data_IF_491465560515
#
_entry.id   IF_491465560515
#
_cell.length_a   1.000
_cell.length_b   1.000
_cell.length_c   1.000
_cell.angle_alpha   90.00
_cell.angle_beta   90.00
_cell.angle_gamma   90.00
#
_symmetry.space_group_name_H-M   'P 1'
#
loop_
_entity.id
_entity.type
_entity.pdbx_description
1 polymer ?
#
# COMPACT_ATOMS: atom_id res chain seq x y z
N UNK A 1 -20.55 4.86 26.08
CA UNK A 1 -19.22 3.49 26.09
C UNK A 1 -18.76 3.64 24.67
N UNK A 2 -17.29 3.63 24.97
CA UNK A 2 -16.60 2.91 23.29
C UNK A 2 -17.22 1.92 22.98
N UNK A 3 -17.43 2.05 21.15
CA UNK A 3 -18.11 1.00 20.55
C UNK A 3 -17.01 -0.08 20.52
N UNK A 4 -17.31 -1.31 20.86
CA UNK A 4 -16.29 -2.66 20.45
C UNK A 4 -16.88 -3.39 18.80
N UNK A 5 -15.46 -3.42 18.06
CA UNK A 5 -15.78 -4.28 17.08
C UNK A 5 -14.83 -5.27 17.12
N UNK A 6 -15.61 -6.14 16.07
CA UNK A 6 -15.56 -7.69 16.26
C UNK A 6 -15.13 -7.96 14.29
N UNK A 7 -13.04 -8.10 15.40
CA UNK A 7 -12.71 -8.21 14.20
C UNK A 7 -12.52 -9.88 13.80
N UNK A 8 -13.16 -10.81 14.56
CA UNK A 8 -13.18 -12.45 14.61
C UNK A 8 -14.23 -12.88 13.68
N UNK A 9 -15.12 -11.89 13.17
CA UNK A 9 -16.50 -12.21 12.34
C UNK A 9 -15.64 -12.39 11.23
N UNK A 10 -16.14 -13.69 10.60
CA UNK A 10 -16.31 -14.32 9.36
C UNK A 10 -17.28 -13.93 8.08
N UNK A 11 -17.13 -12.98 7.46
CA UNK A 11 -17.82 -12.75 6.55
C UNK A 11 -17.69 -13.15 4.72
N UNK A 12 -18.46 -13.97 4.92
CA UNK A 12 -19.01 -14.75 3.50
C UNK A 12 -18.53 -13.89 1.88
N UNK A 13 -17.24 -13.87 1.21
CA UNK A 13 -17.44 -13.13 0.03
C UNK A 13 -17.96 -13.36 -1.01
N UNK A 14 -18.18 -14.88 -1.13
CA UNK A 14 -19.21 -15.30 -2.33
C UNK A 14 -20.10 -14.79 -2.99
N UNK A 15 -20.09 -14.60 -4.41
CA UNK A 15 -20.75 -13.68 -5.12
C UNK A 15 -20.34 -12.63 -4.82
N UNK A 16 -19.67 -11.99 -4.12
CA UNK A 16 -19.39 -10.61 -4.03
C UNK A 16 -19.00 -9.38 -5.30
N UNK A 17 -18.30 -10.92 -6.10
CA UNK A 17 -17.42 -10.11 -7.33
C UNK A 17 -16.21 -9.56 -7.03
N UNK A 18 -15.73 -10.03 -5.22
CA UNK A 18 -14.56 -9.41 -4.97
C UNK A 18 -13.04 -10.47 -5.67
N UNK A 19 -11.85 -9.15 -5.97
CA UNK A 19 -10.94 -9.81 -6.69
C UNK A 19 -9.93 -11.08 -5.81
N UNK A 20 -10.24 -10.86 -4.58
CA UNK A 20 -9.25 -12.11 -3.74
C UNK A 20 -10.09 -13.38 -3.75
N UNK A 21 -11.37 -14.00 -4.02
CA UNK A 21 -11.86 -15.11 -4.30
C UNK A 21 -11.80 -15.19 -5.71
N UNK A 22 -13.02 -14.14 -6.64
CA UNK A 22 -13.09 -14.34 -7.97
C UNK A 22 -12.05 -14.90 -8.49
N UNK A 23 -11.04 -14.80 -8.18
CA UNK A 23 -9.90 -14.43 -9.10
C UNK A 23 -8.80 -15.72 -8.96
N UNK A 24 -9.37 -16.23 -7.95
CA UNK A 24 -8.57 -17.67 -7.50
C UNK A 24 -8.86 -18.68 -8.96
N UNK A 25 -9.72 -19.27 -9.50
CA UNK A 25 -9.46 -19.77 -10.81
C UNK A 25 -8.67 -19.25 -12.09
N UNK A 26 -8.89 -18.10 -12.43
CA UNK A 26 -8.12 -17.69 -13.80
C UNK A 26 -6.71 -17.49 -13.20
N UNK A 27 -6.37 -17.17 -12.29
CA UNK A 27 -5.33 -16.88 -11.33
C UNK A 27 -4.34 -18.07 -11.46
N UNK A 28 -4.59 -19.24 -10.48
CA UNK A 28 -3.69 -20.28 -10.36
C UNK A 28 -4.79 -21.78 -10.72
N UNK A 29 -5.83 -21.61 -11.93
CA UNK A 29 -6.62 -22.87 -11.91
C UNK A 29 -7.32 -23.57 -11.52
N UNK A 30 -7.28 -23.31 -10.25
CA UNK A 30 -8.30 -23.70 -9.42
C UNK A 30 -8.89 -22.44 -7.87
N UNK A 31 -9.47 -23.52 -7.80
CA UNK A 31 -10.68 -22.56 -6.21
C UNK A 31 -10.21 -22.99 -4.90
N UNK A 32 -10.05 -23.89 -4.80
CA UNK A 32 -9.99 -25.02 -3.45
C UNK A 32 -8.77 -23.95 -2.60
N UNK A 33 -8.27 -22.88 -2.46
CA UNK A 33 -7.22 -21.65 -1.97
C UNK A 33 -7.42 -21.26 -0.74
N UNK A 34 -6.97 -21.03 -0.06
CA UNK A 34 -7.31 -20.15 0.75
C UNK A 34 -6.64 -18.72 0.67
N UNK A 35 -7.27 -17.61 0.34
CA UNK A 35 -6.67 -16.32 -0.14
C UNK A 35 -6.28 -15.38 0.89
N UNK A 36 -4.83 -15.55 0.59
CA UNK A 36 -4.01 -14.17 1.59
C UNK A 36 -3.34 -13.53 0.44
N UNK A 37 -3.77 -13.36 -0.67
CA UNK A 37 -2.82 -12.47 -1.21
C UNK A 37 -3.38 -10.99 -1.59
N UNK A 38 -4.72 -10.72 -1.84
CA UNK A 38 -4.46 -9.39 -2.20
C UNK A 38 -4.98 -8.19 -0.74
N UNK A 39 -3.96 -7.16 -0.95
CA UNK A 39 -4.34 -6.49 0.05
C UNK A 39 -5.51 -5.76 0.01
N UNK A 40 -6.48 -5.95 0.18
CA UNK A 40 -7.62 -5.84 0.88
C UNK A 40 -7.95 -6.52 2.32
N UNK A 41 -8.68 -6.50 3.33
CA UNK A 41 -8.89 -7.26 4.88
C UNK A 41 -10.13 -7.44 4.27
N UNK A 42 -9.84 -8.97 5.54
CA UNK A 42 -11.44 -9.38 5.34
C UNK A 42 -12.34 -9.01 6.18
N UNK A 43 -12.20 -7.83 7.20
CA UNK A 43 -12.96 -7.12 8.28
C UNK A 43 -14.07 -6.51 7.38
N UNK A 44 -14.92 -6.39 8.12
CA UNK A 44 -16.45 -5.42 7.75
C UNK A 44 -15.59 -4.45 7.22
N UNK A 45 -16.43 -3.32 6.68
CA UNK A 45 -16.11 -2.15 6.57
C UNK A 45 -16.15 -0.71 7.69
N UNK A 46 -16.35 -0.02 8.11
CA UNK A 46 -16.65 0.57 9.38
C UNK A 46 -18.11 0.89 9.19
N UNK A 47 -19.31 0.47 10.18
CA UNK A 47 -20.39 0.72 10.13
C UNK A 47 -20.74 2.55 9.15
N UNK A 48 -20.25 3.20 10.13
CA UNK A 48 -20.70 4.84 10.09
C UNK A 48 -19.94 5.10 8.09
N UNK A 49 -19.41 3.86 7.63
CA UNK A 49 -18.86 4.41 6.22
C UNK A 49 -20.20 3.84 5.71
N UNK A 50 -20.92 2.83 5.71
CA UNK A 50 -21.09 1.69 5.24
C UNK A 50 -23.12 2.91 5.42
N UNK A 51 -23.39 3.35 6.99
CA UNK A 51 -24.38 3.92 6.89
C UNK A 51 -24.37 5.27 6.28
N UNK A 52 -23.35 6.43 6.02
CA UNK A 52 -23.05 7.32 4.78
C UNK A 52 -23.68 7.16 3.30
N UNK A 53 -23.23 5.77 3.06
CA UNK A 53 -23.51 5.98 1.70
C UNK A 53 -25.00 5.42 1.85
N UNK A 54 -25.43 4.45 2.58
CA UNK A 54 -26.74 4.08 2.27
C UNK A 54 -27.62 5.41 2.51
N UNK A 55 -27.43 6.17 3.63
CA UNK A 55 -27.99 7.59 3.70
C UNK A 55 -27.96 8.50 2.26
N UNK A 56 -26.85 8.35 1.75
CA UNK A 56 -26.76 9.14 0.30
C UNK A 56 -27.28 7.70 -0.67
N UNK A 57 -27.45 7.00 -0.74
CA UNK A 57 -28.74 5.82 -1.30
C UNK A 57 -29.72 6.50 -1.75
N UNK A 58 -30.39 6.92 -0.31
CA UNK A 58 -31.61 7.13 0.07
C UNK A 58 -32.37 8.30 -0.97
N UNK A 59 -31.74 8.92 -1.45
CA UNK A 59 -31.35 9.86 -2.47
C UNK A 59 -31.68 9.28 -4.06
N UNK A 60 -32.43 9.28 -4.70
CA UNK A 60 -32.29 8.14 -6.27
C UNK A 60 -31.50 9.03 -6.94
N UNK A 61 -31.10 9.89 -7.09
CA UNK A 61 -30.96 10.96 -8.36
C UNK A 61 -29.15 10.81 -8.26
N UNK A 62 -28.68 9.89 -9.17
CA UNK A 62 -27.02 9.99 -9.14
C UNK A 62 -26.68 10.54 -10.45
N UNK A 63 -27.05 11.98 -10.76
CA UNK A 63 -26.59 12.76 -11.42
C UNK A 63 -24.62 13.14 -11.18
N UNK A 64 -24.51 14.38 -12.14
CA UNK A 64 -23.09 15.12 -11.68
C UNK A 64 -23.38 15.83 -10.45
N UNK A 65 -22.14 15.56 -10.00
CA UNK A 65 -21.73 16.02 -8.16
C UNK A 65 -20.92 16.94 -8.06
N UNK A 66 -21.00 18.13 -7.12
CA UNK A 66 -19.54 18.83 -6.78
C UNK A 66 -19.36 18.52 -5.67
N UNK A 67 -18.18 18.66 -5.22
CA UNK A 67 -16.88 18.64 -4.15
C UNK A 67 -17.11 18.75 -2.95
N UNK A 68 -17.87 17.98 -1.86
CA UNK A 68 -18.91 18.35 -0.69
C UNK A 68 -17.47 19.45 0.31
N UNK A 69 -18.38 20.31 0.74
CA UNK A 69 -17.60 21.27 1.12
C UNK A 69 -16.71 20.88 2.49
N UNK A 70 -16.69 19.60 3.16
CA UNK A 70 -16.00 18.57 4.27
C UNK A 70 -15.27 18.08 3.88
N UNK A 71 -14.59 18.07 2.11
CA UNK A 71 -14.20 16.74 2.03
C UNK A 71 -12.70 16.96 2.31
N UNK A 72 -12.48 18.23 1.52
CA UNK A 72 -10.95 18.83 1.72
C UNK A 72 -10.34 18.85 3.33
N UNK A 73 -11.23 19.29 3.74
CA UNK A 73 -11.27 19.87 5.64
C UNK A 73 -11.05 18.65 6.45
N UNK A 74 -11.79 17.11 6.15
CA UNK A 74 -11.69 16.15 6.71
C UNK A 74 -10.18 15.63 6.49
N UNK A 75 -9.81 15.70 4.97
CA UNK A 75 -8.31 15.22 5.02
C UNK A 75 -6.82 16.32 5.75
N UNK A 76 -7.53 16.63 5.85
CA UNK A 76 -6.36 18.20 6.59
C UNK A 76 -6.18 17.98 7.89
N UNK A 77 -7.37 17.81 8.04
CA UNK A 77 -7.50 17.80 9.68
C UNK A 77 -6.98 16.22 9.95
N UNK A 78 -7.27 15.04 9.28
CA UNK A 78 -6.68 14.15 9.84
C UNK A 78 -4.84 13.50 9.15
N UNK A 79 -4.61 14.43 8.25
CA UNK A 79 -2.80 14.52 7.79
C UNK A 79 -2.61 15.19 9.17
N UNK A 80 -3.28 16.49 9.43
CA UNK A 80 -2.13 17.01 10.78
C UNK A 80 -2.20 16.62 12.28
N UNK A 81 -3.56 15.62 12.63
CA UNK A 81 -3.31 14.94 13.42
C UNK A 81 -2.81 13.70 13.70
N UNK A 82 -2.71 12.77 12.56
CA UNK A 82 -2.00 11.79 12.48
C UNK A 82 -0.21 11.40 12.30
N UNK A 83 -0.09 12.52 11.19
CA UNK A 83 1.09 12.53 10.69
C UNK A 83 1.94 13.94 11.31
N UNK A 84 1.35 15.30 11.90
CA UNK A 84 1.78 16.39 12.27
C UNK A 84 2.18 17.39 11.08
N UNK A 85 1.86 17.21 10.04
CA UNK A 85 1.81 17.96 8.86
C UNK A 85 0.84 18.61 8.49
N UNK A 86 0.89 19.89 8.00
CA UNK A 86 0.18 21.00 7.85
C UNK A 86 0.14 21.07 6.25
N UNK A 87 -0.99 20.59 5.87
CA UNK A 87 -1.80 20.77 4.74
C UNK A 87 -2.79 21.80 3.99
N UNK A 88 -2.09 22.47 2.87
CA UNK A 88 -3.15 23.79 2.37
C UNK A 88 -4.19 22.99 1.74
N UNK A 89 -5.20 23.72 1.96
CA UNK A 89 -6.27 23.42 0.39
C UNK A 89 -6.00 23.22 -1.02
N UNK A 90 -5.63 23.86 -1.42
CA UNK A 90 -4.53 23.96 -2.40
C UNK A 90 -3.97 22.87 -3.11
N UNK A 91 -3.27 22.22 -2.35
CA UNK A 91 -2.39 21.19 -2.37
C UNK A 91 -2.79 19.83 -2.75
N UNK A 92 -4.50 19.89 -2.32
CA UNK A 92 -5.15 18.83 -2.14
C UNK A 92 -5.43 18.73 -4.05
N UNK A 93 -5.73 17.46 -4.51
CA UNK A 93 -6.58 17.36 -5.96
C UNK A 93 -7.05 15.84 -5.71
N UNK A 94 -8.18 15.51 -5.83
CA UNK A 94 -8.74 14.18 -6.01
C UNK A 94 -7.77 13.39 -7.68
N UNK A 95 -7.68 11.85 -6.97
CA UNK A 95 -7.34 10.99 -8.06
C UNK A 95 -7.99 9.77 -7.58
N UNK A 96 -8.26 9.33 -9.11
CA UNK A 96 -8.81 7.71 -9.24
C UNK A 96 -8.23 6.72 -9.06
N UNK A 97 -7.49 6.55 -8.42
CA UNK A 97 -6.15 5.69 -7.57
C UNK A 97 -5.11 5.83 -7.78
N UNK A 98 -4.12 5.56 -6.69
CA UNK A 98 -2.77 5.39 -6.61
C UNK A 98 -2.01 5.33 -7.86
N UNK A 99 -2.02 4.12 -8.37
CA UNK A 99 -1.33 3.29 -9.20
C UNK A 99 -1.66 3.76 -10.44
N UNK A 100 -2.92 4.59 -10.92
CA UNK A 100 -3.30 5.18 -12.11
C UNK A 100 -3.48 6.68 -11.55
N UNK A 101 -2.79 7.41 -10.75
CA UNK A 101 -2.17 8.53 -10.29
C UNK A 101 -0.30 8.54 -10.90
N UNK A 102 0.25 7.35 -10.58
CA UNK A 102 1.54 7.39 -11.04
C UNK A 102 1.92 6.99 -12.79
N UNK A 103 0.40 6.13 -13.54
CA UNK A 103 0.86 6.77 -14.58
C UNK A 103 0.32 7.96 -15.21
N UNK A 104 0.19 8.63 -14.50
CA UNK A 104 -0.69 10.17 -14.64
C UNK A 104 0.90 10.90 -14.85
N UNK A 105 1.15 10.96 -13.55
CA UNK A 105 2.73 11.25 -12.92
C UNK A 105 3.59 11.06 -14.25
N UNK A 106 3.98 9.78 -14.28
CA UNK A 106 4.66 9.54 -15.65
C UNK A 106 4.46 10.02 -17.25
N UNK A 107 2.79 9.91 -17.52
CA UNK A 107 2.81 10.62 -18.54
C UNK A 107 2.75 12.09 -18.58
N UNK A 108 2.84 13.30 -17.36
CA UNK A 108 2.77 14.48 -17.17
C UNK A 108 4.33 15.16 -17.61
N UNK A 109 5.33 14.01 -16.81
CA UNK A 109 6.44 14.50 -15.93
C UNK A 109 7.72 14.06 -16.87
N UNK A 110 7.66 12.76 -17.70
CA UNK A 110 8.25 12.44 -18.25
C UNK A 110 8.28 12.16 -20.00
N UNK A 111 9.01 12.23 -20.51
CA UNK A 111 9.56 11.72 -22.18
C UNK A 111 9.90 10.24 -22.46
N UNK A 112 9.25 9.66 -23.42
CA UNK A 112 9.13 8.80 -23.94
C UNK A 112 10.45 7.99 -23.93
N UNK A 113 11.86 8.35 -23.86
CA UNK A 113 13.59 8.13 -23.70
C UNK A 113 14.27 8.46 -21.86
N UNK A 114 12.99 9.04 -21.46
CA UNK A 114 12.81 9.63 -19.46
C UNK A 114 13.07 8.13 -18.86
N UNK A 115 13.12 8.02 -18.00
CA UNK A 115 13.31 7.00 -16.86
C UNK A 115 12.78 7.40 -15.57
N UNK A 116 12.22 6.14 -15.07
CA UNK A 116 11.63 6.07 -13.59
C UNK A 116 12.51 5.17 -12.76
N UNK A 117 12.61 6.17 -11.65
CA UNK A 117 13.52 4.70 -10.55
C UNK A 117 12.71 3.99 -9.62
N UNK A 118 12.77 3.19 -9.63
CA UNK A 118 11.68 2.13 -8.54
C UNK A 118 12.92 1.42 -7.48
N UNK A 119 12.82 0.77 -6.35
CA UNK A 119 13.71 0.26 -5.53
C UNK A 119 13.28 -1.24 -5.03
N UNK A 120 13.44 -2.26 -5.07
CA UNK A 120 13.08 -3.33 -5.19
C UNK A 120 13.46 -3.99 -4.17
N UNK A 121 13.12 -4.73 -3.79
CA UNK A 121 11.78 -5.42 -3.56
C UNK A 121 10.92 -4.72 -3.60
N UNK A 122 9.96 -4.42 -4.30
CA UNK A 122 8.56 -2.73 -4.19
C UNK A 122 7.39 -3.85 -4.70
N UNK A 123 6.16 -2.58 -4.67
CA UNK A 123 4.77 -3.25 -5.47
C UNK A 123 5.12 -3.14 -7.20
N UNK A 124 4.84 -4.65 -7.04
CA UNK A 124 4.95 -4.66 -9.30
C UNK A 124 4.06 -3.47 -9.98
N UNK A 125 2.82 -2.54 -9.69
CA UNK A 125 2.81 -1.60 -10.42
C UNK A 125 3.80 -0.81 -10.67
N UNK A 126 4.47 -0.53 -9.86
CA UNK A 126 5.41 0.59 -9.58
C UNK A 126 6.66 0.44 -10.39
N UNK A 127 6.99 -0.94 -11.20
CA UNK A 127 7.27 -1.13 -12.34
C UNK A 127 6.84 -0.87 -13.60
N UNK A 128 5.26 -1.77 -13.62
CA UNK A 128 4.54 -2.30 -14.62
C UNK A 128 4.22 -1.57 -15.40
N UNK A 129 3.46 0.09 -14.38
CA UNK A 129 3.01 1.41 -15.15
C UNK A 129 3.82 2.18 -15.50
N UNK A 130 5.23 2.38 -15.78
CA UNK A 130 6.00 3.03 -16.16
C UNK A 130 6.30 2.17 -17.71
N UNK A 131 6.78 1.32 -17.73
CA UNK A 131 6.85 -0.08 -18.40
C UNK A 131 5.42 0.46 -19.72
N UNK A 132 4.46 0.20 -19.28
CA UNK A 132 3.40 -0.38 -19.78
C UNK A 132 2.68 1.33 -20.42
N UNK A 133 3.24 2.66 -20.28
CA UNK A 133 3.68 3.83 -20.61
C UNK A 133 4.93 3.74 -21.88
N UNK A 134 6.00 2.94 -21.76
CA UNK A 134 6.65 3.15 -22.68
C UNK A 134 8.01 3.84 -22.41
N UNK A 135 8.19 3.73 -20.70
CA UNK A 135 9.58 4.63 -20.18
C UNK A 135 10.18 3.26 -19.56
N UNK A 136 11.40 3.73 -19.51
CA UNK A 136 12.92 2.80 -19.09
C UNK A 136 12.21 3.12 -17.77
N UNK A 137 12.46 1.55 -16.83
CA UNK A 137 12.51 1.73 -15.61
C UNK A 137 14.30 1.09 -15.01
N UNK A 138 14.58 2.08 -13.64
CA UNK A 138 15.83 2.15 -13.42
C UNK A 138 15.68 1.13 -12.30
N UNK A 139 16.38 0.44 -11.69
CA UNK A 139 16.58 -0.55 -10.07
C UNK A 139 17.39 0.43 -9.65
N UNK A 140 17.18 0.81 -8.53
CA UNK A 140 17.80 0.74 -7.20
C UNK A 140 17.72 -0.32 -6.32
N UNK A 141 18.08 -1.38 -6.65
CA UNK A 141 17.33 -2.89 -4.86
C UNK A 141 17.96 -1.98 -3.92
N UNK A 142 17.17 -2.18 -3.06
CA UNK A 142 16.89 -2.15 -1.62
C UNK A 142 18.08 -3.13 -1.36
N UNK A 143 19.01 -2.91 -0.05
CA UNK A 143 19.98 -3.81 0.44
C UNK A 143 18.96 -4.55 1.51
N UNK A 144 19.19 -5.88 1.84
CA UNK A 144 18.76 -6.66 2.56
C UNK A 144 19.51 -6.58 3.71
N UNK A 145 19.60 -6.41 5.31
CA UNK A 145 20.13 -6.31 6.20
C UNK A 145 20.21 -8.02 6.94
N UNK A 146 21.12 -7.95 8.24
CA UNK A 146 21.09 -9.20 8.73
C UNK A 146 20.30 -9.76 9.85
N UNK A 147 19.24 -8.45 10.00
CA UNK A 147 18.09 -8.23 10.74
C UNK A 147 17.31 -8.87 10.20
N UNK A 148 17.57 -8.71 8.73
CA UNK A 148 15.96 -9.16 7.77
C UNK A 148 14.86 -7.64 7.20
N UNK A 149 15.15 -6.76 7.74
CA UNK A 149 15.30 -5.18 7.18
C UNK A 149 15.88 -4.88 6.27
N UNK A 150 14.94 -3.99 5.30
CA UNK A 150 16.07 -3.27 4.34
C UNK A 150 16.35 -1.54 4.23
N UNK A 151 17.35 -1.28 4.19
CA UNK A 151 18.21 -0.25 3.54
C UNK A 151 18.34 0.18 2.27
N UNK A 152 18.02 1.96 1.87
CA UNK A 152 18.10 2.23 0.86
C UNK A 152 19.57 2.11 0.36
N UNK A 153 19.54 1.33 -0.69
CA UNK A 153 21.73 1.70 -1.72
C UNK A 153 21.28 3.22 -1.90
N UNK A 154 22.17 4.25 -1.84
CA UNK A 154 22.50 5.23 -2.39
C UNK A 154 23.36 5.06 -2.72
N UNK A 155 24.49 3.97 -2.75
CA UNK A 155 25.86 4.26 -3.80
C UNK A 155 25.60 3.86 -4.83
N UNK A 156 24.35 2.81 -4.96
CA UNK A 156 23.95 1.94 -6.30
C UNK A 156 23.07 3.01 -6.83
N UNK A 157 22.27 4.10 -6.24
CA UNK A 157 21.25 5.07 -6.85
C UNK A 157 22.14 5.89 -7.42
N UNK A 158 23.55 6.84 -6.51
CA UNK A 158 24.22 7.27 -7.11
C UNK A 158 25.08 6.72 -8.88
N UNK A 159 24.83 5.37 -8.73
CA UNK A 159 25.60 4.73 -9.73
C UNK A 159 24.66 5.03 -11.17
N UNK A 160 23.29 4.32 -10.87
CA UNK A 160 22.10 4.35 -11.55
C UNK A 160 21.46 5.20 -12.10
N UNK A 161 21.69 6.21 -11.84
CA UNK A 161 21.10 7.40 -11.94
C UNK A 161 21.38 7.92 -13.31
N UNK A 162 20.68 8.04 -14.22
CA UNK A 162 21.70 9.64 -15.28
C UNK A 162 20.79 10.97 -15.29
N UNK A 163 20.88 11.29 -16.50
CA UNK A 163 20.38 12.54 -16.39
C UNK A 163 19.11 12.64 -17.19
N UNK A 164 18.57 11.21 -17.63
CA UNK A 164 17.13 10.95 -18.32
C UNK A 164 16.51 10.75 -16.96
N UNK A 165 17.04 10.52 -16.01
CA UNK A 165 16.06 9.91 -14.65
C UNK A 165 15.52 11.27 -14.08
N UNK A 166 14.14 11.25 -14.45
CA UNK A 166 12.75 12.31 -13.74
C UNK A 166 12.29 11.74 -12.47
N UNK A 167 11.56 10.65 -12.35
CA UNK A 167 10.47 9.97 -11.29
C UNK A 167 11.43 9.35 -10.93
N UNK A 168 10.95 9.33 -9.17
CA UNK A 168 11.29 7.83 -8.42
C UNK A 168 9.93 7.52 -7.72
N UNK A 169 9.46 6.67 -8.16
CA UNK A 169 8.31 6.14 -6.83
C UNK A 169 8.69 5.60 -5.98
N UNK A 170 8.61 6.16 -4.87
CA UNK A 170 8.84 5.60 -3.17
C UNK A 170 7.56 4.66 -2.94
N UNK A 171 7.53 4.19 -2.31
CA UNK A 171 6.67 3.39 -1.07
C UNK A 171 6.76 3.76 0.35
N UNK A 172 6.03 4.39 0.69
CA UNK A 172 5.95 4.84 2.02
C UNK A 172 5.07 5.06 2.83
N UNK A 173 4.68 3.96 3.74
CA UNK A 173 5.14 2.84 4.56
C UNK A 173 5.74 1.78 3.37
N UNK A 174 6.81 1.45 3.44
CA UNK A 174 7.54 0.18 2.07
C UNK A 174 6.31 -1.23 1.93
N UNK A 175 6.14 -1.07 0.89
CA UNK A 175 5.27 -2.81 0.38
C UNK A 175 6.46 -3.57 -0.43
N UNK A 176 6.62 -4.21 -0.70
CA UNK A 176 5.98 -5.70 0.72
C UNK A 176 6.48 -5.47 2.13
N UNK A 177 7.46 -4.75 2.75
CA UNK A 177 8.27 -5.67 3.86
C UNK A 177 7.72 -4.22 5.04
N UNK A 178 6.21 -3.46 4.78
CA UNK A 178 5.96 -3.33 5.66
C UNK A 178 6.84 -2.10 6.70
N UNK A 179 7.96 -1.43 5.91
CA UNK A 179 9.05 -0.47 6.68
C UNK A 179 8.27 0.69 6.71
N UNK A 180 8.44 1.52 7.96
CA UNK A 180 8.39 3.02 8.14
C UNK A 180 10.05 3.79 8.19
N UNK A 181 10.20 4.14 6.61
CA UNK A 181 11.69 4.86 6.71
C UNK A 181 11.73 5.52 7.80
N UNK A 182 13.01 5.75 7.89
CA UNK A 182 13.37 6.99 8.96
C UNK A 182 13.45 7.99 8.57
N UNK A 183 13.05 9.61 9.40
CA UNK A 183 13.27 11.15 8.83
C UNK A 183 14.68 11.31 7.77
N UNK A 184 16.24 10.57 8.66
CA UNK A 184 17.06 10.61 8.10
C UNK A 184 17.28 10.03 7.10
N UNK A 185 16.78 8.84 6.42
CA UNK A 185 16.54 8.26 5.25
C UNK A 185 16.03 9.13 3.94
N UNK A 186 15.18 9.47 4.36
CA UNK A 186 13.93 10.12 3.40
C UNK A 186 14.75 11.72 3.49
N UNK A 187 15.25 12.26 4.39
CA UNK A 187 16.03 13.51 4.30
C UNK A 187 17.12 13.44 2.84
N UNK A 188 17.70 12.06 3.38
CA UNK A 188 18.93 11.61 1.92
C UNK A 188 18.58 11.58 1.41
N UNK A 189 17.65 10.95 0.70
CA UNK A 189 16.62 10.66 -0.46
C UNK A 189 16.19 12.33 -1.24
N UNK A 190 15.42 12.68 -0.09
CA UNK A 190 15.33 14.05 -0.66
C UNK A 190 16.30 14.91 -1.36
N UNK A 191 17.31 15.04 -0.58
CA UNK A 191 18.30 15.75 -0.95
C UNK A 191 19.36 14.80 -2.20
N UNK A 192 19.51 13.89 -2.43
CA UNK A 192 19.35 13.23 -4.06
C UNK A 192 18.91 13.88 -4.96
N UNK A 193 17.57 13.37 -4.96
CA UNK A 193 16.72 13.48 -6.09
C UNK A 193 16.60 15.25 -6.19
N UNK A 194 16.35 16.19 -4.97
CA UNK A 194 16.66 17.80 -5.54
C UNK A 194 17.79 17.51 -5.92
N UNK A 195 18.91 17.68 -5.89
CA UNK A 195 20.19 17.64 -6.94
C UNK A 195 20.29 17.40 -8.18
N UNK A 196 19.19 16.16 -8.28
CA UNK A 196 19.82 15.43 -9.50
C UNK A 196 17.81 15.95 -10.34
N UNK A 197 17.36 16.91 -10.06
CA UNK A 197 16.23 17.05 -10.56
C UNK A 197 15.32 16.16 -10.70
N UNK A 198 14.70 15.06 -10.07
CA UNK A 198 14.21 13.83 -9.78
C UNK A 198 13.09 14.18 -8.91
N UNK A 199 11.79 14.02 -9.38
CA UNK A 199 10.23 14.16 -8.58
C UNK A 199 10.44 12.89 -7.91
N UNK A 200 9.94 12.86 -6.96
CA UNK A 200 9.42 11.88 -5.59
C UNK A 200 7.97 11.49 -5.63
N UNK A 201 7.33 10.67 -6.23
CA UNK A 201 6.19 10.16 -6.31
C UNK A 201 5.95 9.26 -5.13
N UNK A 202 5.59 9.99 -4.11
CA UNK A 202 5.30 9.04 -2.76
C UNK A 202 4.26 8.27 -2.57
N UNK A 203 3.87 6.74 -2.54
CA UNK A 203 2.99 6.36 -2.14
C UNK A 203 2.69 6.31 -0.76
N UNK A 204 1.77 7.28 -0.14
CA UNK A 204 1.86 6.92 1.58
C UNK A 204 0.15 6.46 1.63
N UNK A 205 -0.25 5.46 0.72
CA UNK A 205 -1.46 4.66 0.80
C UNK A 205 -1.40 3.87 2.28
N UNK A 206 -0.15 3.30 3.13
CA UNK A 206 -0.19 2.43 4.22
C UNK A 206 0.21 3.35 5.21
N UNK A 207 -0.21 4.72 5.49
CA UNK A 207 0.51 5.90 6.14
C UNK A 207 -0.09 5.64 7.54
N UNK A 208 -1.43 5.47 7.58
CA UNK A 208 -2.43 5.30 8.65
C UNK A 208 -2.58 4.11 9.17
N UNK A 209 -1.43 3.38 9.07
CA UNK A 209 -1.25 1.56 9.40
C UNK A 209 0.06 1.27 10.06
N UNK A 210 0.56 2.53 10.57
CA UNK A 210 1.91 2.47 11.48
C UNK A 210 1.50 1.27 12.83
N UNK A 211 2.43 0.37 13.38
CA UNK A 211 2.12 -0.56 14.34
C UNK A 211 3.74 -0.89 15.05
N UNK A 212 3.27 -0.82 16.33
CA UNK A 212 3.99 -1.44 17.12
C UNK A 212 4.78 -0.02 17.98
N UNK A 213 4.26 1.14 18.04
CA UNK A 213 4.38 2.40 18.22
C UNK A 213 5.58 3.03 17.15
N UNK A 214 5.92 2.40 16.30
CA UNK A 214 6.60 2.98 14.84
C UNK A 214 5.30 4.16 13.84
N UNK A 215 6.18 5.14 13.43
CA UNK A 215 5.74 6.68 12.82
C UNK A 215 5.67 6.44 11.39
N UNK A 216 4.78 6.59 11.23
CA UNK A 216 4.88 6.91 9.70
C UNK A 216 4.77 8.59 9.10
N UNK A 217 5.98 8.74 8.48
CA UNK A 217 7.21 10.23 8.02
C UNK A 217 6.20 10.18 6.71
N UNK A 218 5.28 11.23 6.38
CA UNK A 218 5.30 12.21 4.83
C UNK A 218 6.94 12.62 4.32
N UNK A 219 6.42 12.21 3.31
CA UNK A 219 8.01 12.40 2.60
C UNK A 219 7.87 13.65 1.98
N UNK A 220 6.94 14.83 1.72
CA UNK A 220 7.04 16.06 1.87
C UNK A 220 7.05 17.21 3.05
N UNK A 221 7.37 16.54 4.30
CA UNK A 221 7.26 17.37 5.40
C UNK A 221 8.73 16.81 5.72
N UNK A 222 9.73 16.17 5.70
CA UNK A 222 11.13 16.22 6.15
C UNK A 222 11.73 17.44 5.63
N UNK A 223 11.43 17.66 4.98
CA UNK A 223 12.27 18.91 4.11
C UNK A 223 11.91 20.31 3.09
N UNK A 224 12.19 21.44 3.09
CA UNK A 224 12.11 21.87 2.21
C UNK A 224 12.44 21.54 0.89
N UNK A 225 13.36 20.93 0.84
CA UNK A 225 13.80 20.22 -0.79
C UNK A 225 12.80 19.24 -0.85
N UNK A 226 12.12 18.41 -0.23
CA UNK A 226 11.14 16.96 0.01
C UNK A 226 10.01 17.54 -0.77
N UNK A 227 9.45 18.90 -0.25
CA UNK A 227 8.56 20.09 -0.34
C UNK A 227 8.41 19.94 -1.82
N UNK A 228 9.42 20.61 -2.46
CA UNK A 228 9.24 21.13 -3.71
C UNK A 228 9.72 19.90 -5.07
N UNK A 229 10.25 18.72 -5.03
CA UNK A 229 10.14 17.55 -5.78
C UNK A 229 9.45 16.55 -5.80
N UNK A 230 7.96 16.69 -4.23
CA UNK A 230 6.78 15.61 -4.26
C UNK A 230 5.86 15.65 -5.10
N UNK A 231 5.32 14.35 -4.72
CA UNK A 231 4.26 14.27 -5.17
C UNK A 231 3.64 13.39 -4.55
N UNK A 232 2.30 13.43 -3.70
CA UNK A 232 2.15 12.23 -2.22
C UNK A 232 1.03 11.96 -2.63
N UNK A 233 0.78 10.83 -2.73
CA UNK A 233 -0.56 9.63 -3.43
C UNK A 233 -1.00 9.26 -1.76
N UNK A 234 -2.06 9.81 -1.23
CA UNK A 234 -3.14 9.16 -0.08
C UNK A 234 -4.31 8.62 -0.25
N UNK A 235 -4.56 7.57 0.70
CA UNK A 235 -5.83 7.21 0.16
C UNK A 235 -6.43 6.79 1.78
N UNK A 236 -7.79 6.81 2.04
CA UNK A 236 -8.24 6.27 3.89
C UNK A 236 -8.37 4.48 3.08
N UNK A 237 -8.63 4.29 1.71
CA UNK A 237 -9.02 2.95 1.18
C UNK A 237 -8.67 1.95 1.77
N UNK A 238 -7.05 1.62 2.15
CA UNK A 238 -6.55 0.69 2.57
C UNK A 238 -6.97 0.88 4.09
N UNK A 239 -7.14 1.83 5.01
CA UNK A 239 -7.14 1.85 6.66
C UNK A 239 -8.11 1.09 6.66
N UNK A 240 -9.34 1.86 5.55
CA UNK A 240 -10.91 1.68 6.27
C UNK A 240 -11.49 0.47 5.40
N UNK A 241 -10.89 -0.43 4.81
CA UNK A 241 -11.33 -1.57 3.96
C UNK A 241 -12.10 -1.57 2.91
N UNK A 242 -12.22 -0.06 2.23
CA UNK A 242 -13.07 0.26 1.57
C UNK A 242 -12.61 0.70 -0.45
N UNK A 243 -11.38 -0.21 -0.22
CA UNK A 243 -10.71 -0.45 -1.94
C UNK A 243 -11.28 -0.36 -2.79
N UNK A 244 -12.22 -0.95 -2.80
CA UNK A 244 -13.74 -0.94 -3.81
C UNK A 244 -14.44 0.63 -4.12
N UNK A 245 -14.21 1.55 -3.45
CA UNK A 245 -14.89 2.89 -3.48
C UNK A 245 -13.87 3.75 -4.61
N UNK A 246 -12.73 3.53 -4.55
CA UNK A 246 -11.72 4.33 -5.46
C UNK A 246 -11.52 6.00 -4.87
N UNK A 247 -11.75 5.90 -3.87
CA UNK A 247 -10.81 7.45 -3.07
C UNK A 247 -9.60 7.43 -2.83
N UNK A 248 -8.78 8.39 -3.70
CA UNK A 248 -7.31 8.88 -3.38
C UNK A 248 -7.21 10.32 -3.80
N UNK A 249 -6.26 10.51 -3.11
CA UNK A 249 -5.75 11.87 -3.45
C UNK A 249 -4.57 12.04 -3.37
N UNK A 250 -3.97 13.48 -4.26
CA UNK A 250 -2.62 14.49 -4.63
C UNK A 250 -2.28 15.31 -3.10
N UNK A 251 -1.55 15.13 -3.15
CA UNK A 251 -1.14 16.59 -2.51
C UNK A 251 -0.03 17.16 -3.08
N UNK A 252 0.40 18.44 -3.76
CA UNK A 252 1.43 18.68 -4.01
C UNK A 252 1.92 20.36 -3.59
N UNK A 253 2.78 19.97 -2.36
CA UNK A 253 3.30 21.84 -2.50
C UNK A 253 3.98 22.39 -3.11
N UNK A 254 4.77 21.91 -3.82
CA UNK A 254 4.84 23.10 -5.18
C UNK A 254 3.95 23.26 -6.22
N UNK A 255 4.03 25.06 -6.55
CA UNK A 255 3.33 25.33 -6.99
C UNK A 255 3.01 25.27 -8.88
N UNK A 256 4.68 25.25 -9.43
CA UNK A 256 4.79 24.72 -10.44
C UNK A 256 4.31 23.34 -10.58
N UNK A 257 5.21 22.40 -10.19
CA UNK A 257 4.65 20.58 -9.96
C UNK A 257 2.79 20.73 -9.94
N UNK A 258 2.06 21.11 -9.21
CA UNK A 258 1.10 21.46 -8.65
C UNK A 258 0.17 21.86 -9.92
N UNK A 259 0.52 23.05 -10.68
CA UNK A 259 -0.40 23.69 -11.89
C UNK A 259 -0.13 22.64 -13.15
N UNK A 260 1.06 22.19 -12.86
CA UNK A 260 1.40 21.41 -14.34
C UNK A 260 0.46 19.73 -14.39
N UNK A 261 0.49 19.05 -13.23
CA UNK A 261 0.23 18.21 -12.99
C UNK A 261 -1.47 18.03 -13.00
N UNK A 262 -2.22 18.90 -11.75
CA UNK A 262 -3.64 19.51 -11.44
C UNK A 262 -4.30 20.06 -12.86
N UNK A 263 -3.58 20.99 -13.57
CA UNK A 263 -4.08 21.57 -15.32
C UNK A 263 -4.22 20.16 -16.33
N UNK A 264 -3.51 19.36 -16.05
CA UNK A 264 -3.27 17.98 -16.96
C UNK A 264 -4.76 17.40 -16.07
N UNK A 265 -5.12 16.88 -15.37
CA UNK A 265 -6.05 15.84 -14.86
C UNK A 265 -7.16 17.18 -15.00
N UNK A 266 -7.00 17.80 -14.88
CA UNK A 266 -8.92 18.79 -14.96
C UNK A 266 -8.74 19.06 -16.67
N UNK A 267 -7.79 19.19 -17.64
CA UNK A 267 -7.76 19.00 -18.53
C UNK A 267 -8.86 17.86 -19.64
N UNK A 268 -8.13 16.33 -18.57
CA UNK A 268 -8.81 15.26 -18.81
C UNK A 268 -9.59 14.77 -17.85
N UNK A 269 -10.40 15.60 -17.21
CA UNK A 269 -11.54 15.31 -15.99
C UNK A 269 -11.16 14.17 -15.23
N UNK A 270 -10.43 14.43 -14.77
CA UNK A 270 -9.67 13.11 -13.60
C UNK A 270 -9.73 13.73 -12.78
N UNK A 271 -9.88 14.83 -12.54
CA UNK A 271 -9.77 15.99 -10.83
C UNK A 271 -10.98 15.39 -10.33
N UNK A 272 -11.86 15.39 -11.08
CA UNK A 272 -13.65 15.00 -10.36
C UNK A 272 -13.42 13.71 -9.26
N UNK A 273 -14.37 13.94 -7.84
CA UNK A 273 -14.69 12.30 -7.66
C UNK A 273 -15.87 12.09 -7.91
N UNK A 274 -15.68 10.91 -7.81
CA UNK A 274 -17.16 10.01 -7.97
C UNK A 274 -17.96 10.28 -6.90
N UNK A 275 -19.67 10.05 -7.00
CA UNK A 275 -20.65 10.14 -6.02
C UNK A 275 -20.10 9.89 -4.86
N UNK A 276 -19.68 8.67 -4.29
CA UNK A 276 -19.67 7.61 -3.19
C UNK A 276 -18.48 8.31 -2.50
N UNK A 277 -17.56 8.64 -3.50
CA UNK A 277 -16.24 8.55 -3.00
C UNK A 277 -15.94 9.81 -1.80
N UNK A 278 -16.10 10.93 -1.88
CA UNK A 278 -15.96 12.08 -0.68
C UNK A 278 -16.73 11.90 0.29
N UNK A 279 -17.73 10.91 -0.36
CA UNK A 279 -18.99 10.32 1.29
C UNK A 279 -18.49 9.51 2.06
N UNK A 280 -17.70 8.74 1.57
CA UNK A 280 -16.96 7.52 2.34
C UNK A 280 -15.95 8.11 2.93
N UNK A 281 -14.80 8.91 2.47
CA UNK A 281 -13.82 9.69 3.14
C UNK A 281 -14.02 10.40 4.03
N UNK A 282 -15.06 11.35 4.13
CA UNK A 282 -15.54 12.00 5.04
C UNK A 282 -15.91 11.30 5.93
N UNK A 283 -17.07 10.24 6.16
CA UNK A 283 -17.48 9.52 6.96
C UNK A 283 -15.75 8.80 7.73
N UNK A 284 -15.14 7.88 7.02
CA UNK A 284 -13.93 7.60 7.51
C UNK A 284 -13.18 8.08 8.38
N UNK A 285 -12.80 9.55 7.84
CA UNK A 285 -11.90 10.58 8.43
C UNK A 285 -12.33 11.27 9.78
N UNK A 286 -13.51 11.42 9.60
CA UNK A 286 -14.46 12.04 10.78
C UNK A 286 -14.85 11.22 11.90
N UNK A 287 -14.92 9.98 11.81
CA UNK A 287 -15.51 8.93 12.96
C UNK A 287 -14.53 7.41 13.19
N UNK A 288 -13.20 7.66 11.99
CA UNK A 288 -12.94 6.69 12.08
C UNK A 288 -11.54 5.98 12.96
N UNK A 289 -11.30 6.86 13.68
CA UNK A 289 -10.20 7.40 14.92
C UNK A 289 -10.14 5.37 15.75
N UNK A 290 -11.41 5.43 16.20
CA UNK A 290 -11.92 4.56 17.17
C UNK A 290 -11.88 2.93 16.67
N UNK A 291 -12.35 3.47 15.42
CA UNK A 291 -12.28 1.53 14.73
C UNK A 291 -10.34 1.67 14.22
N UNK A 292 -10.18 2.41 13.82
CA UNK A 292 -8.51 2.49 13.28
C UNK A 292 -7.94 1.54 14.32
N UNK A 293 -7.80 2.14 15.60
CA UNK A 293 -6.98 1.88 16.74
C UNK A 293 -7.65 0.65 17.09
N UNK A 294 -8.25 -0.09 16.67
CA UNK A 294 -9.01 -1.17 17.40
C UNK A 294 -8.71 -2.08 16.09
N UNK A 295 -8.65 -1.99 15.47
CA UNK A 295 -8.28 -2.50 13.93
C UNK A 295 -6.49 -2.56 14.11
N UNK A 296 -6.21 -1.65 14.17
CA UNK A 296 -4.44 -1.88 14.17
C UNK A 296 -4.11 -2.74 15.16
N UNK A 297 -4.75 -2.31 16.48
CA UNK A 297 -4.33 -3.48 17.93
C UNK A 297 -4.85 -5.07 17.80
N UNK A 298 -5.46 -5.24 16.76
CA UNK A 298 -6.04 -6.70 16.40
C UNK A 298 -5.08 -7.54 15.23
N UNK A 299 -4.20 -6.32 14.21
CA UNK A 299 -3.58 -6.61 13.54
C UNK A 299 -2.05 -6.90 13.89
N UNK A 300 -1.76 -6.14 14.74
CA UNK A 300 -0.64 -6.11 15.72
C UNK A 300 -0.24 -7.63 16.82
N UNK A 301 -1.66 -8.15 17.14
CA UNK A 301 -1.88 -9.47 17.63
C UNK A 301 -1.58 -10.44 16.78
N UNK A 302 -1.91 -10.28 15.06
CA UNK A 302 -2.10 -11.10 14.16
C UNK A 302 -0.57 -11.28 13.97
N UNK A 303 -0.18 -10.16 14.19
CA UNK A 303 1.47 -10.39 14.06
C UNK A 303 2.09 -11.14 14.71
N UNK A 304 2.44 -11.03 16.00
CA UNK A 304 3.07 -11.53 17.31
C UNK A 304 2.32 -13.14 17.01
N UNK A 305 1.08 -13.44 16.81
CA UNK A 305 0.61 -14.75 16.09
C UNK A 305 1.45 -15.88 14.91
N UNK A 306 1.85 -14.84 14.10
CA UNK A 306 2.25 -15.12 13.13
C UNK A 306 3.84 -16.11 13.70
N UNK A 307 4.56 -14.49 14.06
CA UNK A 307 6.03 -14.97 14.60
C UNK A 307 5.90 -15.71 15.41
N UNK A 308 5.66 -16.26 16.37
CA UNK A 308 5.10 -17.48 17.54
C UNK A 308 5.05 -18.63 17.04
N UNK A 309 4.12 -18.98 16.46
CA UNK A 309 3.61 -19.74 15.52
C UNK A 309 4.52 -20.60 14.46
N UNK A 310 5.59 -19.50 13.65
CA UNK A 310 6.67 -19.97 12.49
C UNK A 310 7.77 -20.16 13.12
N UNK A 311 7.83 -19.16 14.11
CA UNK A 311 8.91 -19.95 15.59
C UNK A 311 9.16 -21.55 16.14
N UNK A 312 7.11 -21.80 16.77
CA UNK A 312 7.43 -22.82 17.20
C UNK A 312 6.88 -23.61 16.26
N UNK A 313 5.94 -23.89 14.87
CA UNK A 313 5.76 -25.27 14.11
C UNK A 313 6.42 -25.07 12.61
N UNK A 314 7.33 -23.87 12.33
CA UNK A 314 7.60 -23.72 11.36
C UNK A 314 8.75 -23.31 10.68
N UNK A 315 10.23 -23.81 11.57
CA UNK A 315 11.44 -23.28 11.54
C UNK A 315 12.21 -22.60 10.82
N UNK A 316 11.98 -22.91 9.33
CA UNK A 316 12.62 -22.47 8.26
C UNK A 316 11.62 -21.85 8.05
N UNK A 317 10.78 -20.81 8.48
CA UNK A 317 10.19 -19.46 7.61
C UNK A 317 10.23 -18.64 8.54
N UNK A 318 11.01 -17.47 8.29
CA UNK A 318 10.58 -15.91 9.24
C UNK A 318 9.95 -15.30 8.72
N UNK A 319 9.35 -14.71 9.56
CA UNK A 319 8.14 -13.73 9.42
C UNK A 319 8.75 -12.30 9.40
N UNK A 320 9.08 -11.12 8.84
CA UNK A 320 9.74 -9.92 9.21
C UNK A 320 8.62 -9.34 10.33
N UNK A 321 8.52 -8.59 10.68
CA UNK A 321 7.64 -7.77 11.64
C UNK A 321 7.49 -6.63 11.19
N UNK A 322 6.35 -6.23 10.63
CA UNK A 322 5.82 -4.77 9.57
C UNK A 322 5.58 -3.79 10.92
N UNK A 323 6.43 -2.97 10.07
CA UNK A 323 6.28 -1.65 11.00
C UNK A 323 5.03 -0.77 10.56
N UNK A 324 4.52 -1.58 9.79
CA UNK A 324 3.14 -0.50 9.12
C UNK A 324 2.54 -1.68 8.41
N UNK A 325 1.45 -1.74 7.73
CA UNK A 325 0.12 -2.21 7.32
C UNK A 325 -0.24 -3.83 7.58
N UNK A 326 -0.67 -4.48 6.75
CA UNK A 326 -1.33 -5.71 7.47
C UNK A 326 -0.93 -6.52 6.76
N UNK A 327 0.39 -6.63 6.09
CA UNK A 327 0.95 -7.05 5.06
C UNK A 327 2.35 -8.15 5.52
N UNK A 328 2.28 -9.04 5.87
CA UNK A 328 4.21 -9.49 6.09
C UNK A 328 4.89 -10.26 4.90
N UNK A 329 6.05 -10.17 5.31
CA UNK A 329 6.98 -10.43 4.62
C UNK A 329 7.58 -11.54 5.03
N UNK A 330 7.15 -12.99 4.71
CA UNK A 330 7.76 -14.41 4.87
C UNK A 330 9.10 -14.45 4.30
N UNK A 331 10.18 -14.50 5.06
CA UNK A 331 11.32 -15.55 4.54
C UNK A 331 11.39 -16.59 4.48
N UNK A 332 11.72 -17.36 3.67
CA UNK A 332 11.21 -18.76 3.07
C UNK A 332 12.52 -19.66 2.97
N UNK A 333 13.63 -18.83 2.96
CA UNK A 333 14.94 -19.51 2.88
C UNK A 333 15.47 -20.58 3.38
N UNK A 334 14.93 -20.32 5.13
CA UNK A 334 15.42 -21.51 5.89
C UNK A 334 14.96 -23.03 5.66
N UNK A 335 13.84 -23.44 4.99
CA UNK A 335 13.93 -24.11 4.18
C UNK A 335 14.20 -24.64 3.31
N UNK A 336 15.67 -24.18 2.85
CA UNK A 336 16.52 -24.46 1.48
C UNK A 336 15.87 -24.75 0.15
N UNK A 337 14.57 -24.77 -0.12
CA UNK A 337 13.72 -24.90 -1.24
C UNK A 337 14.36 -24.15 -2.44
N UNK A 338 14.49 -24.58 -3.33
CA UNK A 338 14.43 -23.43 -4.96
C UNK A 338 13.13 -22.68 -4.78
N UNK A 339 12.85 -21.57 -5.36
CA UNK A 339 11.88 -20.56 -5.23
C UNK A 339 10.31 -21.25 -5.77
N UNK A 340 10.70 -21.88 -7.61
CA UNK A 340 9.50 -22.80 -7.77
C UNK A 340 8.61 -23.66 -7.21
N UNK A 341 9.22 -24.88 -5.94
CA UNK A 341 9.11 -25.76 -4.87
C UNK A 341 8.64 -25.01 -3.79
N UNK A 342 9.13 -23.63 -3.67
CA UNK A 342 8.20 -22.73 -2.34
C UNK A 342 6.78 -22.69 -2.77
N UNK A 343 6.21 -22.11 -4.24
CA UNK A 343 5.00 -22.02 -4.49
C UNK A 343 4.68 -23.06 -4.87
N UNK A 344 5.36 -24.18 -5.06
CA UNK A 344 4.43 -25.41 -5.01
C UNK A 344 3.71 -26.26 -3.74
N UNK A 345 5.02 -25.52 -2.62
CA UNK A 345 5.01 -25.78 -1.39
C UNK A 345 3.38 -25.01 -0.99
N UNK A 346 3.49 -23.66 -1.35
CA UNK A 346 1.99 -22.70 -0.63
C UNK A 346 1.13 -22.89 -1.44
N UNK A 347 0.86 -23.75 -2.85
CA UNK A 347 -0.44 -23.67 -3.68
C UNK A 347 -0.53 -25.11 -3.52
N UNK A 348 -0.06 -25.95 -3.70
CA UNK A 348 -0.09 -27.84 -4.10
C UNK A 348 -0.20 -28.77 -2.77
N UNK A 349 0.38 -28.25 -1.64
CA UNK A 349 0.80 -28.79 -0.63
C UNK A 349 -0.49 -28.18 0.42
N UNK A 350 0.43 -26.78 0.94
CA UNK A 350 -0.64 -25.82 1.56
C UNK A 350 -2.08 -25.58 1.33
N UNK A 351 -2.31 -25.35 -0.36
CA UNK A 351 -3.30 -24.82 -0.50
C UNK A 351 -3.86 -23.35 -0.24
N UNK A 352 -2.85 -22.80 -0.11
CA UNK A 352 -2.50 -21.44 0.15
C UNK A 352 -2.15 -20.26 -1.00
N UNK A 353 -3.08 -19.24 -1.42
CA UNK A 353 -2.58 -18.62 -2.28
C UNK A 353 -2.28 -17.27 -1.63
N UNK A 354 -0.69 -17.07 -1.76
CA UNK A 354 -0.23 -16.07 -1.02
C UNK A 354 0.48 -15.17 -2.35
N UNK A 355 1.05 -13.96 -2.22
CA UNK A 355 1.85 -13.51 -3.02
C UNK A 355 3.73 -14.01 -3.26
N UNK A 356 4.02 -13.99 -4.39
CA UNK A 356 4.88 -14.87 -5.30
C UNK A 356 6.02 -13.61 -4.55
N UNK A 357 7.01 -13.79 -4.17
CA UNK A 357 7.88 -12.63 -3.54
C UNK A 357 8.50 -11.99 -4.79
N UNK A 358 8.73 -12.89 -6.08
CA UNK A 358 9.56 -12.48 -7.24
C UNK A 358 8.69 -11.75 -8.18
N UNK A 359 6.96 -11.43 -7.65
CA UNK A 359 6.43 -10.63 -8.51
C UNK A 359 6.72 -9.10 -7.82
N UNK A 360 7.38 -8.56 -6.50
CA UNK A 360 7.98 -7.57 -6.40
C UNK A 360 9.73 -7.00 -6.74
N UNK A 361 10.29 -7.89 -7.67
CA UNK A 361 11.18 -8.11 -8.20
C UNK A 361 12.62 -8.33 -7.76
N UNK A 362 13.64 -7.69 -7.96
CA UNK A 362 15.02 -7.97 -7.44
C UNK A 362 15.11 -8.34 -5.82
N UNK A 363 15.61 -9.26 -5.79
CA UNK A 363 15.05 -9.70 -3.81
C UNK A 363 13.94 -10.41 -3.44
N UNK A 364 12.92 -10.56 -4.20
CA UNK A 364 11.87 -11.08 -4.21
C UNK A 364 12.22 -12.85 -3.84
N UNK A 365 12.65 -13.41 -4.56
CA UNK A 365 13.11 -14.72 -4.77
C UNK A 365 13.65 -15.26 -3.15
N UNK A 366 12.73 -16.73 -3.00
CA UNK A 366 12.40 -16.86 -1.44
C UNK A 366 11.71 -16.50 -0.59
N UNK A 367 11.14 -15.42 -0.92
CA UNK A 367 10.24 -14.87 -0.08
C UNK A 367 8.88 -15.05 -0.29
N UNK A 368 7.71 -14.88 0.65
CA UNK A 368 5.80 -15.12 -0.16
C UNK A 368 5.39 -13.85 0.99
N UNK A 369 4.71 -12.74 0.48
CA UNK A 369 4.04 -12.05 0.95
C UNK A 369 2.36 -12.32 1.92
N UNK A 370 2.24 -12.25 2.57
CA UNK A 370 1.10 -12.59 3.62
C UNK A 370 0.38 -11.93 4.13
N UNK A 371 -1.12 -11.75 3.31
CA UNK A 371 -1.91 -10.72 4.44
C UNK A 371 -3.16 -11.42 5.69
N UNK A 372 -2.16 -10.54 6.38
CA UNK A 372 -2.83 -10.67 8.17
C UNK A 372 -4.21 -10.17 8.44
N UNK A 373 -4.46 -9.06 7.68
CA UNK A 373 -5.59 -8.35 7.81
C UNK A 373 -7.02 -8.84 7.56
N UNK A 374 -7.42 -10.65 8.46
CA UNK A 374 -7.75 -11.26 8.67
C UNK A 374 -8.34 -12.15 9.81
N UNK A 375 -9.78 -12.52 10.21
CA UNK A 375 -10.36 -13.20 11.11
C UNK A 375 -8.67 -14.04 11.86
N UNK A 376 -8.67 -14.17 12.88
CA UNK A 376 -7.16 -14.83 13.47
C UNK A 376 -8.16 -16.43 13.47
N UNK A 377 -8.81 -16.79 13.14
CA UNK A 377 -9.43 -18.30 12.85
C UNK A 377 -9.18 -18.80 11.21
N UNK A 378 -9.07 -17.59 10.77
CA UNK A 378 -8.67 -17.97 9.20
C UNK A 378 -7.07 -17.76 8.77
N UNK A 379 -6.51 -16.55 9.86
CA UNK A 379 -4.83 -16.98 9.61
C UNK A 379 -4.17 -18.43 10.36
N UNK A 380 -5.10 -18.41 11.52
CA UNK A 380 -4.70 -19.79 11.93
C UNK A 380 -5.02 -21.17 11.11
N UNK A 381 -5.87 -21.39 10.21
CA UNK A 381 -6.08 -22.49 9.93
C UNK A 381 -4.85 -22.30 8.52
N UNK A 382 -4.56 -21.34 7.95
CA UNK A 382 -3.44 -20.75 6.89
C UNK A 382 -2.25 -21.20 7.16
N UNK A 383 -2.06 -21.01 9.00
CA UNK A 383 -0.84 -21.51 8.86
C UNK A 383 -0.46 -22.92 9.68
N UNK A 384 -1.64 -23.51 9.70
CA UNK A 384 -1.53 -25.20 10.11
C UNK A 384 -1.13 -25.74 9.03
N UNK A 385 -2.17 -25.23 7.46
CA UNK A 385 -2.01 -26.20 6.44
C UNK A 385 -0.29 -25.73 5.73
N UNK A 386 0.21 -24.42 6.50
CA UNK A 386 1.28 -24.35 5.98
C UNK A 386 2.29 -25.40 6.88
N UNK A 387 2.12 -25.37 8.31
CA UNK A 387 2.97 -26.03 8.94
C UNK A 387 2.57 -27.58 8.33
N UNK A 388 1.70 -28.00 8.16
CA UNK A 388 1.71 -29.41 7.38
C UNK A 388 2.48 -29.67 6.64
N UNK A 389 2.04 -29.00 5.68
CA UNK A 389 2.91 -29.04 4.39
C UNK A 389 4.64 -29.12 4.01
N UNK A 390 5.39 -27.93 5.38
CA UNK A 390 6.71 -28.01 5.70
C UNK A 390 7.00 -29.72 6.23
N UNK A 391 5.76 -29.72 7.40
CA UNK A 391 6.81 -31.18 7.78
C UNK A 391 6.58 -32.16 6.97
N UNK A 392 5.58 -32.08 5.70
CA UNK A 392 6.00 -33.49 4.84
C UNK A 392 7.22 -33.33 3.91
N UNK A 393 7.75 -32.17 4.09
CA UNK A 393 9.46 -32.18 3.22
C UNK A 393 9.97 -33.02 3.61
#
# INVERSE_FOLDING_TARGET
MMKTYNFDEIIDRSGSGDLKHEALLPRWGRNDLLPLWVADMDFACPDFVVEALKDRLSHPIFGYTVEPADFRPAIIDWIRAHHDWEVKPEWLSFIPGIVRGIGFVVNVFTELDEKVIIQPPVYHPFRLTPEANHRKVVFNPLRLREDGYYDMDFDNLAEVCDDKCRVLVLSNPHNPAGLCWSEDTLRRLADFCYEHNIIVVSDEIHSDMALFGNRHIPFASVSERAAQISITFAAPTKTFNMAGIVSSFAIVPNEELRNRFYGWLKANELDEPTLFAPIATIAAYRKGEEWRKQMLAYVEENVRFVEDFCREHIPGIHPLRPQASFLVWLDCHGLGLKHKELLNLCIDKAHLALNDGRMFGIGGEGFMRLNIGTPRSILRQALEQLAKAVNEL
#
